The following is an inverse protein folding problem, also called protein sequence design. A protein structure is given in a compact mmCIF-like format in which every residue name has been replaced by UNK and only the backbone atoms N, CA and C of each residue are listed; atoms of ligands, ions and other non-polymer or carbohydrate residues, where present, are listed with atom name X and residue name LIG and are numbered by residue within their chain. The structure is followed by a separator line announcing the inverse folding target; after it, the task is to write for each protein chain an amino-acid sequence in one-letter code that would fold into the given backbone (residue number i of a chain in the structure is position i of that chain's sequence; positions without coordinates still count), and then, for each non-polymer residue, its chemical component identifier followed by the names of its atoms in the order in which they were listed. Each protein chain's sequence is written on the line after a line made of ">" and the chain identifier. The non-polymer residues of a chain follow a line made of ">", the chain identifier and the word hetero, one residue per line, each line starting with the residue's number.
data_IF_234138853958
#
_entry.id   IF_234138853958
#
_cell.length_a   1.000
_cell.length_b   1.000
_cell.length_c   1.000
_cell.angle_alpha   90.00
_cell.angle_beta   90.00
_cell.angle_gamma   90.00
#
_symmetry.space_group_name_H-M   'P 1'
#
loop_
_entity.id
_entity.type
_entity.pdbx_description
1 polymer ?
#
# COMPACT_ATOMS: atom_id res chain seq x y z
N UNK A 1 -19.71 -10.70 -19.66
CA UNK A 1 -20.01 -11.75 -18.55
C UNK A 1 -20.13 -10.53 -16.92
N UNK A 2 -21.00 -10.97 -16.00
CA UNK A 2 -21.43 -10.17 -14.96
C UNK A 2 -20.32 -10.61 -14.17
N UNK A 3 -20.40 -9.21 -13.74
CA UNK A 3 -19.25 -9.19 -12.41
C UNK A 3 -19.75 -10.71 -10.96
N UNK A 4 -20.82 -10.68 -10.93
CA UNK A 4 -21.21 -12.48 -10.32
C UNK A 4 -20.93 -13.71 -10.77
N UNK A 5 -20.48 -13.49 -12.18
CA UNK A 5 -20.09 -14.58 -13.30
C UNK A 5 -18.90 -14.96 -12.99
N UNK A 6 -18.25 -13.54 -12.85
CA UNK A 6 -16.63 -13.88 -12.50
C UNK A 6 -16.43 -14.23 -11.00
N UNK A 7 -16.97 -13.72 -10.16
CA UNK A 7 -17.04 -13.95 -8.46
C UNK A 7 -17.46 -15.43 -8.10
N UNK A 8 -18.33 -15.97 -8.87
CA UNK A 8 -18.61 -17.03 -8.56
C UNK A 8 -17.76 -18.20 -9.33
N UNK A 9 -16.91 -18.45 -10.37
CA UNK A 9 -16.02 -18.68 -11.25
C UNK A 9 -14.63 -18.95 -10.78
N UNK A 10 -13.95 -17.99 -9.79
CA UNK A 10 -12.95 -17.70 -9.78
C UNK A 10 -11.89 -17.30 -10.94
N UNK A 11 -10.30 -16.91 -10.75
CA UNK A 11 -9.76 -16.55 -11.88
C UNK A 11 -9.50 -18.01 -12.69
N UNK A 12 -10.58 -17.86 -13.62
CA UNK A 12 -10.64 -19.15 -14.90
C UNK A 12 -9.62 -18.80 -15.53
N UNK A 13 -8.64 -20.04 -16.37
CA UNK A 13 -7.83 -20.22 -17.62
C UNK A 13 -8.44 -19.41 -18.58
N UNK A 14 -9.89 -18.67 -18.73
CA UNK A 14 -9.92 -18.05 -19.70
C UNK A 14 -10.12 -16.73 -20.22
N UNK A 15 -9.25 -15.83 -18.87
CA UNK A 15 -8.72 -14.52 -19.10
C UNK A 15 -7.41 -14.34 -19.66
N UNK A 16 -7.13 -15.68 -20.02
CA UNK A 16 -5.20 -15.55 -20.52
C UNK A 16 -6.04 -15.29 -22.10
N UNK A 17 -4.88 -14.14 -22.72
CA UNK A 17 -5.08 -13.70 -24.28
C UNK A 17 -6.46 -12.80 -24.36
N UNK A 18 -7.21 -12.56 -23.08
CA UNK A 18 -8.06 -11.06 -23.43
C UNK A 18 -7.31 -10.05 -23.59
N UNK A 19 -7.94 -9.20 -24.37
CA UNK A 19 -7.49 -8.05 -25.12
C UNK A 19 -8.39 -6.97 -24.43
N UNK A 20 -7.65 -6.25 -23.18
CA UNK A 20 -8.07 -5.02 -22.76
C UNK A 20 -7.70 -3.94 -23.41
N UNK A 21 -9.10 -3.26 -23.51
CA UNK A 21 -9.14 -2.00 -24.55
C UNK A 21 -8.64 -1.80 -25.76
N UNK A 22 -8.18 -2.61 -26.34
CA UNK A 22 -8.09 -3.38 -27.43
C UNK A 22 -6.19 -3.29 -27.71
N UNK A 23 -5.28 -3.07 -26.22
CA UNK A 23 -4.27 -2.86 -26.40
C UNK A 23 -3.53 -3.84 -25.39
N UNK A 24 -3.64 -4.11 -24.62
CA UNK A 24 -3.23 -4.59 -23.59
C UNK A 24 -4.00 -6.38 -23.37
N UNK A 25 -2.65 -7.09 -23.69
CA UNK A 25 -3.26 -8.76 -23.38
C UNK A 25 -2.59 -9.38 -22.33
N UNK A 26 -3.84 -9.43 -21.31
CA UNK A 26 -3.78 -10.20 -20.35
C UNK A 26 -2.76 -11.82 -20.85
N UNK A 27 -2.23 -11.70 -19.87
CA UNK A 27 -1.29 -13.02 -19.80
C UNK A 27 -1.26 -14.29 -18.42
N UNK A 28 -0.97 -13.55 -16.78
CA UNK A 28 -1.70 -14.58 -16.11
C UNK A 28 -2.12 -13.43 -14.95
N UNK A 29 -2.37 -14.21 -14.04
CA UNK A 29 -2.81 -13.81 -12.74
C UNK A 29 -2.07 -13.52 -11.84
N UNK A 30 -1.13 -12.06 -11.45
CA UNK A 30 0.00 -11.87 -10.54
C UNK A 30 -0.46 -12.08 -8.70
N UNK A 31 -1.95 -11.28 -8.52
CA UNK A 31 -2.73 -11.58 -7.14
C UNK A 31 -3.82 -10.61 -7.32
N UNK A 32 -4.40 -10.91 -6.07
CA UNK A 32 -5.49 -10.85 -5.67
C UNK A 32 -5.09 -10.21 -4.36
N UNK A 33 -6.31 -8.57 -4.47
CA UNK A 33 -6.11 -7.72 -2.95
C UNK A 33 -7.85 -6.89 -2.92
N UNK A 34 -7.92 -6.93 -1.70
CA UNK A 34 -9.38 -5.87 -1.04
C UNK A 34 -9.85 -4.85 -2.36
N UNK A 35 -8.99 -4.28 -3.07
CA UNK A 35 -8.82 -3.62 -4.47
C UNK A 35 -9.20 -3.95 -5.63
N UNK A 36 -9.14 -5.25 -6.11
CA UNK A 36 -8.94 -5.90 -7.49
C UNK A 36 -8.22 -6.81 -7.86
N UNK A 37 -7.79 -7.08 -8.90
CA UNK A 37 -6.90 -7.99 -9.64
C UNK A 37 -6.13 -7.66 -10.02
N UNK A 38 -4.50 -8.00 -10.07
CA UNK A 38 -3.47 -7.35 -10.74
C UNK A 38 -3.05 -8.62 -11.47
N UNK A 39 -2.71 -8.33 -12.91
CA UNK A 39 -2.10 -8.84 -14.21
C UNK A 39 -1.18 -8.48 -14.79
N UNK A 40 -0.35 -10.00 -14.47
CA UNK A 40 1.05 -9.71 -15.86
C UNK A 40 0.10 -9.54 -17.49
N UNK A 41 0.26 -8.27 -17.70
CA UNK A 41 0.12 -8.35 -19.18
C UNK A 41 0.80 -7.77 -20.52
N UNK A 42 0.85 -7.74 -21.56
CA UNK A 42 1.53 -7.35 -22.38
C UNK A 42 0.92 -5.67 -22.94
N UNK A 43 1.84 -5.02 -23.48
CA UNK A 43 1.25 -3.72 -24.49
C UNK A 43 1.98 -4.10 -25.27
N UNK A 44 0.87 -4.50 -26.30
CA UNK A 44 0.97 -4.49 -27.64
C UNK A 44 1.33 -3.84 -28.52
N UNK A 45 1.22 -2.22 -28.28
CA UNK A 45 1.98 -1.40 -28.98
C UNK A 45 3.22 -0.65 -28.77
N UNK A 46 3.74 -1.33 -27.36
CA UNK A 46 5.29 -0.57 -26.92
C UNK A 46 5.46 -2.22 -27.02
N UNK A 47 5.18 -3.24 -26.72
CA UNK A 47 5.94 -4.47 -26.91
C UNK A 47 6.33 -4.72 -25.59
N UNK A 48 5.80 -4.29 -24.65
CA UNK A 48 6.41 -4.63 -22.92
C UNK A 48 5.77 -5.22 -22.51
N UNK A 49 6.35 -6.11 -21.80
CA UNK A 49 5.56 -6.34 -20.26
C UNK A 49 4.95 -5.34 -19.41
N UNK A 50 3.62 -5.08 -18.70
CA UNK A 50 2.98 -4.30 -17.80
C UNK A 50 2.48 -4.86 -16.93
N UNK A 51 2.05 -4.35 -15.95
CA UNK A 51 0.94 -4.96 -14.78
C UNK A 51 -0.24 -4.34 -15.20
N UNK A 52 -1.34 -4.74 -14.99
CA UNK A 52 -2.73 -4.47 -15.37
C UNK A 52 -3.35 -4.86 -14.48
N UNK A 53 -4.23 -3.88 -13.11
CA UNK A 53 -5.12 -3.83 -12.17
C UNK A 53 -6.38 -3.39 -12.54
N UNK A 54 -7.31 -4.29 -12.51
CA UNK A 54 -8.52 -3.95 -12.61
C UNK A 54 -8.93 -3.39 -11.51
N UNK A 55 -9.73 -2.67 -11.43
CA UNK A 55 -10.44 -2.12 -10.32
C UNK A 55 -12.44 -2.67 -9.92
N UNK A 56 -12.46 -3.83 -9.78
CA UNK A 56 -13.67 -3.76 -9.26
C UNK A 56 -14.29 -3.71 -7.71
N UNK A 57 -15.49 -2.95 -7.43
CA UNK A 57 -15.51 -2.63 -6.75
C UNK A 57 -15.83 -3.95 -5.16
N UNK A 58 -15.68 -4.33 -4.23
CA UNK A 58 -15.93 -5.42 -3.38
C UNK A 58 -16.35 -5.08 -1.85
N UNK A 59 -17.28 -4.93 -1.31
CA UNK A 59 -18.75 -6.00 -2.10
C UNK A 59 -19.20 -5.11 -3.04
N UNK A 60 -20.15 -6.18 -3.92
CA UNK A 60 -20.92 -5.35 -5.25
C UNK A 60 -22.11 -4.54 -4.49
N UNK A 61 -21.87 -3.19 -4.99
CA UNK A 61 -22.76 -2.22 -4.45
C UNK A 61 -23.66 -1.71 -5.64
N UNK A 62 -24.55 -0.63 -5.31
CA UNK A 62 -26.05 -0.36 -6.35
C UNK A 62 -24.73 -0.17 -7.25
N UNK A 63 -25.93 0.71 -8.49
CA UNK A 63 -24.92 0.37 -9.99
C UNK A 63 -24.69 2.12 -9.66
N UNK A 64 -25.74 3.38 -8.78
CA UNK A 64 -25.35 4.53 -8.45
C UNK A 64 -24.31 5.26 -7.70
N UNK A 65 -23.98 3.91 -6.44
CA UNK A 65 -22.99 3.43 -5.90
C UNK A 65 -21.50 3.22 -6.64
N UNK A 66 -21.65 2.63 -7.43
CA UNK A 66 -20.62 2.04 -8.32
C UNK A 66 -20.31 2.77 -9.47
N UNK A 67 -21.50 3.66 -10.11
CA UNK A 67 -20.47 5.12 -10.93
C UNK A 67 -19.76 6.36 -10.07
N UNK A 68 -20.29 6.48 -8.60
CA UNK A 68 -19.39 7.48 -7.63
C UNK A 68 -18.47 6.74 -7.20
N UNK A 69 -18.19 5.58 -7.34
CA UNK A 69 -16.84 4.81 -6.95
C UNK A 69 -15.76 4.90 -7.77
N UNK A 70 -16.30 4.69 -9.41
CA UNK A 70 -15.51 4.78 -10.61
C UNK A 70 -14.86 5.69 -10.56
N UNK A 71 -15.69 6.98 -10.77
CA UNK A 71 -15.56 7.92 -10.88
C UNK A 71 -14.18 8.97 -9.59
N UNK A 72 -14.39 8.57 -8.41
CA UNK A 72 -13.37 8.59 -7.30
C UNK A 72 -12.16 8.22 -7.42
N UNK A 73 -12.49 6.45 -7.99
CA UNK A 73 -11.35 5.96 -8.21
C UNK A 73 -10.73 6.26 -9.78
N UNK A 74 -11.09 6.87 -10.74
CA UNK A 74 -10.55 7.55 -11.88
C UNK A 74 -9.30 8.87 -11.74
N UNK A 75 -10.20 9.61 -10.67
CA UNK A 75 -9.68 10.74 -9.77
C UNK A 75 -8.63 10.94 -9.30
N UNK A 76 -8.46 9.81 -8.56
CA UNK A 76 -7.03 9.29 -7.07
C UNK A 76 -6.02 8.58 -8.27
N UNK A 77 -6.63 7.75 -9.52
CA UNK A 77 -5.49 7.33 -10.06
C UNK A 77 -4.57 8.49 -10.83
N UNK A 78 -5.88 9.03 -11.79
CA UNK A 78 -4.74 10.81 -12.28
C UNK A 78 -4.22 11.22 -11.03
N UNK A 79 -4.61 11.27 -10.09
CA UNK A 79 -3.97 11.86 -9.13
C UNK A 79 -2.53 11.45 -8.72
N UNK A 80 -2.45 9.84 -8.47
CA UNK A 80 -1.10 9.02 -8.55
C UNK A 80 -0.45 9.01 -9.61
N UNK A 81 -0.83 9.37 -10.80
CA UNK A 81 -0.42 9.40 -12.04
C UNK A 81 1.00 10.88 -12.21
N UNK A 82 0.03 11.52 -11.38
CA UNK A 82 1.57 12.55 -11.36
C UNK A 82 2.83 12.68 -10.19
N UNK A 83 2.43 11.16 -9.30
CA UNK A 83 3.84 10.78 -8.61
C UNK A 83 5.22 10.69 -9.58
N UNK A 84 5.76 11.62 -9.73
CA UNK A 84 7.29 11.36 -10.56
C UNK A 84 8.16 10.86 -9.70
N UNK A 85 8.43 9.97 -9.24
CA UNK A 85 9.67 9.87 -8.27
C UNK A 85 10.03 7.98 -8.06
N UNK A 86 10.96 7.57 -8.14
CA UNK A 86 12.14 6.57 -8.77
C UNK A 86 11.40 5.99 -7.51
N UNK A 87 10.63 5.61 -6.70
CA UNK A 87 10.19 4.79 -5.31
C UNK A 87 8.98 4.41 -5.44
N UNK A 88 7.89 5.60 -6.53
CA UNK A 88 6.72 5.33 -6.72
C UNK A 88 6.41 4.17 -7.94
N UNK A 89 5.47 3.64 -7.90
CA UNK A 89 5.11 2.71 -8.97
C UNK A 89 4.23 3.75 -9.84
N UNK A 90 4.75 3.39 -11.33
CA UNK A 90 4.67 4.31 -12.49
C UNK A 90 3.17 4.13 -12.82
N UNK A 91 2.57 4.81 -12.88
CA UNK A 91 0.96 4.26 -13.57
C UNK A 91 1.20 5.43 -15.33
N UNK A 92 1.05 4.07 -16.65
CA UNK A 92 1.33 4.45 -17.27
C UNK A 92 0.11 5.26 -18.47
N UNK A 93 -1.12 4.55 -18.02
CA UNK A 93 -2.18 4.54 -18.75
C UNK A 93 -3.22 4.07 -17.75
N UNK A 94 -4.90 5.24 -17.86
CA UNK A 94 -6.05 4.19 -17.37
C UNK A 94 -7.45 4.30 -18.58
N UNK A 95 -7.48 2.95 -18.42
CA UNK A 95 -8.49 2.46 -19.59
C UNK A 95 -10.12 2.23 -19.08
N UNK A 96 -10.61 2.25 -19.89
CA UNK A 96 -12.33 1.12 -19.41
C UNK A 96 -12.65 0.15 -20.51
N UNK A 97 -12.78 -0.90 -20.07
CA UNK A 97 -12.95 -2.17 -20.90
C UNK A 97 -14.19 -2.69 -20.18
N UNK A 98 -15.17 -3.05 -20.88
CA UNK A 98 -16.38 -3.84 -20.11
C UNK A 98 -17.11 -3.02 -19.16
N UNK A 99 -17.08 -1.81 -19.15
CA UNK A 99 -17.40 -0.61 -18.28
C UNK A 99 -16.75 -0.57 -16.95
N UNK A 100 -15.57 -1.28 -16.53
CA UNK A 100 -14.92 -1.52 -15.84
C UNK A 100 -13.00 -0.42 -15.56
N UNK A 101 -13.12 0.35 -14.63
CA UNK A 101 -11.48 0.59 -14.96
C UNK A 101 -10.26 0.06 -14.67
N UNK A 102 -9.67 0.32 -15.43
CA UNK A 102 -8.36 -0.40 -15.08
C UNK A 102 -7.08 0.49 -15.19
N UNK A 103 -6.17 0.12 -14.44
CA UNK A 103 -4.78 0.81 -14.55
C UNK A 103 -3.80 0.30 -15.03
N UNK A 104 -3.07 0.81 -16.12
CA UNK A 104 -1.99 -0.10 -16.89
C UNK A 104 -1.13 0.79 -16.19
N UNK A 105 0.27 0.01 -15.33
CA UNK A 105 1.22 0.32 -14.65
C UNK A 105 2.83 -0.71 -14.69
N UNK A 106 3.99 0.13 -14.63
CA UNK A 106 4.75 -0.34 -14.27
C UNK A 106 5.03 -2.34 -13.81
N UNK A 107 5.35 -3.47 -14.20
CA UNK A 107 5.91 -4.21 -13.92
C UNK A 107 6.78 -4.51 -12.83
N UNK A 108 6.84 -4.60 -11.62
CA UNK A 108 7.64 -4.82 -10.53
C UNK A 108 8.49 -6.04 -10.93
N UNK A 109 9.79 -5.93 -10.83
CA UNK A 109 10.88 -7.16 -10.60
C UNK A 109 10.96 -7.10 -9.14
N UNK A 110 10.64 -8.06 -8.51
CA UNK A 110 11.33 -8.50 -6.99
C UNK A 110 10.42 -8.93 -5.90
N UNK A 111 10.57 -8.83 -4.52
CA UNK A 111 9.60 -9.26 -3.48
C UNK A 111 8.70 -8.51 -2.82
N UNK A 112 7.87 -8.61 -2.20
CA UNK A 112 7.18 -7.64 -1.29
C UNK A 112 7.87 -7.83 0.01
N UNK A 113 7.92 -6.70 0.49
CA UNK A 113 8.52 -6.65 1.95
C UNK A 113 7.95 -7.90 2.95
N UNK A 114 6.64 -8.09 2.59
CA UNK A 114 5.72 -8.67 2.92
C UNK A 114 6.55 -10.36 3.07
N UNK A 115 6.48 -10.68 1.69
CA UNK A 115 7.23 -12.25 1.35
C UNK A 115 8.40 -12.04 1.80
N UNK A 116 9.50 -11.39 1.82
CA UNK A 116 10.43 -11.26 2.60
C UNK A 116 10.81 -11.41 3.89
N UNK A 117 9.79 -10.72 4.77
CA UNK A 117 9.99 -11.08 5.97
C UNK A 117 9.41 -12.35 6.34
N UNK A 118 8.26 -13.15 5.58
CA UNK A 118 7.53 -14.31 5.46
C UNK A 118 8.47 -15.10 5.30
N UNK A 119 9.44 -15.09 4.39
CA UNK A 119 10.13 -16.40 4.14
C UNK A 119 11.78 -16.14 5.00
N UNK A 120 12.09 -15.03 5.21
CA UNK A 120 13.40 -14.75 5.43
C UNK A 120 13.67 -14.76 6.95
N UNK A 121 12.42 -13.98 7.73
CA UNK A 121 12.41 -13.55 8.83
C UNK A 121 12.31 -12.32 8.99
N UNK A 122 12.68 -11.76 10.41
CA UNK A 122 13.18 -10.05 10.46
C UNK A 122 14.23 -9.47 9.55
N UNK A 123 14.52 -8.50 9.30
CA UNK A 123 15.24 -7.82 8.41
C UNK A 123 16.75 -7.02 9.35
N UNK A 124 18.01 -7.36 9.27
CA UNK A 124 18.80 -5.98 9.68
C UNK A 124 18.46 -4.81 9.95
N UNK A 125 18.38 -4.14 11.16
CA UNK A 125 17.61 -2.83 11.70
C UNK A 125 18.77 -2.07 10.73
N UNK A 126 19.83 -1.69 10.17
CA UNK A 126 20.12 -1.03 9.29
C UNK A 126 19.79 -0.96 8.21
N UNK A 127 19.13 -2.13 7.85
CA UNK A 127 18.43 -2.52 6.21
C UNK A 127 16.82 -1.85 6.45
N UNK A 128 16.73 -2.23 7.16
CA UNK A 128 15.06 -1.45 7.73
C UNK A 128 14.95 0.32 7.36
N UNK A 129 16.22 0.85 8.06
CA UNK A 129 16.50 2.04 8.12
C UNK A 129 16.62 2.75 6.76
N UNK A 130 17.03 1.81 6.28
CA UNK A 130 17.94 2.43 4.21
C UNK A 130 16.14 2.50 3.35
N UNK A 131 15.46 1.14 3.75
CA UNK A 131 14.29 0.97 3.83
C UNK A 131 13.40 2.05 3.80
N UNK A 132 13.43 2.60 5.09
CA UNK A 132 12.61 3.85 5.66
C UNK A 132 13.06 5.09 4.91
N UNK A 133 13.79 4.93 4.68
CA UNK A 133 14.68 6.42 3.88
C UNK A 133 14.48 6.69 3.03
N UNK A 134 14.04 5.68 1.68
CA UNK A 134 13.18 5.32 0.55
C UNK A 134 12.20 5.60 0.54
N UNK A 135 11.14 4.90 1.47
CA UNK A 135 9.84 5.39 1.66
C UNK A 135 9.35 6.60 2.15
N UNK A 136 10.09 7.22 3.07
CA UNK A 136 10.28 8.81 3.01
C UNK A 136 10.06 9.60 1.82
N UNK A 137 11.11 9.44 0.94
CA UNK A 137 11.49 10.09 -0.19
C UNK A 137 9.89 9.64 -0.70
N UNK A 138 10.02 8.69 -0.99
CA UNK A 138 8.38 8.69 -2.44
C UNK A 138 7.28 9.21 -1.44
N UNK A 139 6.63 9.40 -0.30
CA UNK A 139 5.90 9.30 0.33
C UNK A 139 5.84 11.05 0.25
N UNK A 140 7.21 11.66 0.92
CA UNK A 140 7.34 13.27 0.36
C UNK A 140 6.84 13.33 -1.40
N UNK A 141 7.20 12.42 -2.60
CA UNK A 141 6.68 13.16 -3.27
C UNK A 141 5.73 13.41 -3.76
N UNK A 142 4.84 11.85 -3.49
CA UNK A 142 3.62 12.00 -3.30
C UNK A 142 2.91 13.17 -2.32
N UNK A 143 3.17 13.30 -1.18
CA UNK A 143 2.52 14.76 -0.30
C UNK A 143 2.58 16.05 -0.86
N UNK A 144 3.78 16.35 -1.91
CA UNK A 144 4.18 17.43 -2.77
C UNK A 144 3.09 17.28 -4.06
N UNK A 145 2.87 16.34 -4.45
CA UNK A 145 1.97 16.22 -5.24
C UNK A 145 0.18 16.46 -4.93
N UNK A 146 0.02 16.40 -3.62
CA UNK A 146 -1.53 16.33 -3.04
C UNK A 146 -2.02 14.99 -3.04
N UNK A 147 -1.15 13.91 -3.09
CA UNK A 147 -1.01 12.56 -3.00
C UNK A 147 -1.56 11.42 -1.95
N UNK A 148 -2.42 11.65 -1.02
CA UNK A 148 -1.54 10.98 0.33
C UNK A 148 -1.74 9.47 0.41
N UNK A 149 -1.03 8.63 0.27
CA UNK A 149 -0.97 6.87 0.14
C UNK A 149 -2.35 6.46 0.77
N UNK A 150 -2.56 6.74 2.39
CA UNK A 150 -3.44 5.70 3.30
C UNK A 150 -3.21 4.33 3.29
N UNK A 151 -2.85 3.86 2.32
CA UNK A 151 -2.28 2.01 2.47
C UNK A 151 -0.59 1.65 2.63
N UNK A 152 0.46 2.41 3.33
CA UNK A 152 1.30 1.86 4.07
C UNK A 152 1.92 0.78 4.35
N UNK A 153 1.92 -0.17 3.82
CA UNK A 153 2.30 -1.34 4.61
C UNK A 153 3.28 -2.62 3.93
N UNK A 154 3.69 -3.65 4.70
CA UNK A 154 5.23 -4.33 3.80
C UNK A 154 4.22 -4.81 2.49
N UNK A 155 3.20 -5.32 2.40
CA UNK A 155 2.45 -6.04 1.16
C UNK A 155 2.61 -5.10 -0.26
N UNK A 156 2.25 -3.61 -0.20
CA UNK A 156 2.61 -2.65 -0.80
C UNK A 156 4.26 -1.92 -0.94
N UNK A 157 5.02 -2.51 0.07
CA UNK A 157 6.99 -2.28 -0.33
C UNK A 157 7.50 -3.78 -1.54
N UNK A 158 7.95 -3.15 -2.30
CA UNK A 158 8.75 -4.08 -3.13
C UNK A 158 9.91 -3.75 -2.90
N UNK A 159 10.68 -4.36 -2.94
CA UNK A 159 12.56 -4.34 -3.07
C UNK A 159 12.54 -5.20 -4.01
N UNK A 160 13.16 -4.14 -5.16
CA UNK A 160 13.10 -4.84 -6.56
C UNK A 160 14.84 -5.45 -6.45
N UNK A 161 15.08 -6.30 -7.26
CA UNK A 161 16.31 -7.13 -7.83
C UNK A 161 17.60 -5.70 -8.37
N UNK A 162 17.11 -4.38 -8.54
CA UNK A 162 17.73 -3.63 -9.05
C UNK A 162 18.08 -2.75 -7.68
N UNK A 163 17.68 -2.87 -6.59
CA UNK A 163 18.07 -2.29 -5.37
C UNK A 163 17.41 -1.15 -5.26
N UNK A 164 16.09 -1.22 -6.26
CA UNK A 164 15.21 0.11 -5.84
C UNK A 164 14.23 -0.41 -4.97
N UNK A 165 13.52 0.64 -3.61
CA UNK A 165 12.77 0.37 -3.16
C UNK A 165 11.30 0.95 -3.63
N UNK A 166 10.17 0.60 -4.21
CA UNK A 166 8.77 1.14 -4.62
C UNK A 166 8.02 0.83 -3.84
N UNK A 167 7.11 1.82 -3.73
CA UNK A 167 5.61 1.71 -2.92
C UNK A 167 5.00 1.95 -4.21
N UNK A 168 3.92 0.72 -4.00
CA UNK A 168 2.76 0.30 -4.86
C UNK A 168 1.42 0.72 -4.24
N UNK A 169 -0.18 0.56 -4.67
CA UNK A 169 -0.80 0.66 -4.68
C UNK A 169 -1.23 2.03 -3.78
N UNK A 170 -1.07 3.16 -4.05
CA UNK A 170 -1.20 4.23 -3.80
C UNK A 170 -2.93 4.04 -3.81
N UNK A 171 -3.67 4.41 -2.13
CA UNK A 171 -4.91 4.72 -1.68
C UNK A 171 -6.04 5.12 -3.51
N UNK A 172 -5.95 4.15 -4.23
CA UNK A 172 -7.06 3.78 -5.57
C UNK A 172 -8.09 3.50 -5.02
N UNK A 173 -8.48 2.88 -3.94
CA UNK A 173 -9.41 2.12 -3.27
C UNK A 173 -9.65 2.82 -2.07
N UNK A 174 -9.41 3.84 -1.68
CA UNK A 174 -9.94 4.41 -0.21
C UNK A 174 -11.63 4.55 -0.49
N UNK A 175 -11.87 4.58 -1.52
CA UNK A 175 -13.45 5.60 -2.01
C UNK A 175 -14.68 4.44 -1.34
N UNK A 176 -14.77 4.05 -0.74
CA UNK A 176 -16.46 3.14 -0.36
C UNK A 176 -16.18 4.43 1.09
N UNK A 177 -16.12 5.47 0.95
CA UNK A 177 -16.25 6.07 2.18
C UNK A 177 -14.84 6.85 2.69
N UNK A 178 -15.02 7.74 2.93
CA UNK A 178 -13.11 8.24 3.87
C UNK A 178 -13.42 7.68 5.60
N UNK A 179 -14.15 6.85 5.54
CA UNK A 179 -14.27 6.52 7.22
C UNK A 179 -13.49 5.08 6.87
N UNK A 180 -12.71 4.40 7.76
CA UNK A 180 -13.19 2.55 8.76
C UNK A 180 -13.85 2.04 8.78
N UNK A 181 -14.27 1.72 7.29
CA UNK A 181 -16.03 1.00 7.27
C UNK A 181 -15.82 -0.10 7.60
N UNK A 182 -16.51 -0.41 8.25
CA UNK A 182 -16.95 -1.98 8.73
C UNK A 182 -18.34 -2.31 7.44
N UNK A 183 -17.62 -2.94 6.62
CA UNK A 183 -18.40 -3.44 5.54
C UNK A 183 -19.15 -4.68 5.84
N UNK A 184 -19.89 -4.94 6.36
CA UNK A 184 -20.64 -6.11 6.93
C UNK A 184 -19.84 -6.88 7.78
N UNK A 185 -19.19 -5.87 8.67
CA UNK A 185 -18.36 -6.52 10.02
C UNK A 185 -16.49 -6.58 9.46
N UNK A 186 -16.84 -6.51 8.22
CA UNK A 186 -15.19 -6.78 7.86
C UNK A 186 -14.51 -5.35 7.02
N UNK A 187 -13.18 -5.13 8.17
CA UNK A 187 -12.59 -3.86 7.55
C UNK A 187 -11.83 -3.80 6.62
N UNK A 188 -12.10 -2.84 5.48
CA UNK A 188 -11.17 -2.86 4.52
C UNK A 188 -10.21 -2.61 4.43
N UNK A 189 -9.07 -3.59 5.00
CA UNK A 189 -7.87 -3.04 4.75
C UNK A 189 -6.90 -4.03 6.07
N UNK A 190 -5.90 -3.48 6.37
CA UNK A 190 -4.94 -4.24 7.55
C UNK A 190 -4.47 -3.53 8.69
N UNK A 191 -5.58 -3.85 9.41
CA UNK A 191 -5.70 -2.84 10.57
C UNK A 191 -5.16 -2.19 11.85
N UNK A 192 -3.51 -3.57 11.83
CA UNK A 192 -2.26 -2.83 12.23
C UNK A 192 -1.56 -1.95 11.72
N UNK A 193 -1.73 -1.47 10.61
CA UNK A 193 -1.12 -0.14 10.05
C UNK A 193 -2.07 0.90 10.07
N UNK A 194 -3.23 0.73 10.22
CA UNK A 194 -4.27 2.27 10.09
C UNK A 194 -3.64 2.80 11.10
N UNK A 195 -3.92 4.41 10.75
CA UNK A 195 -3.66 5.52 12.02
C UNK A 195 -4.60 5.49 12.56
N UNK A 196 -4.37 6.05 13.93
CA UNK A 196 -5.15 6.73 14.97
C UNK A 196 -6.20 7.50 14.36
N UNK A 197 -6.24 8.42 13.79
CA UNK A 197 -6.85 9.69 13.31
C UNK A 197 -7.79 8.91 11.88
N UNK A 198 -7.73 7.68 11.30
CA UNK A 198 -8.00 7.19 10.16
C UNK A 198 -9.23 6.44 10.82
N UNK A 199 -8.93 5.70 12.03
CA UNK A 199 -9.68 4.71 12.45
C UNK A 199 -11.03 5.36 13.57
N UNK A 200 -10.72 7.23 13.75
CA UNK A 200 -11.87 7.75 14.44
C UNK A 200 -12.61 8.42 13.39
N UNK A 201 -12.32 8.30 12.03
CA UNK A 201 -12.53 9.18 10.94
C UNK A 201 -12.70 10.70 11.18
N UNK A 202 -11.20 11.01 11.32
CA UNK A 202 -10.72 11.91 11.58
C UNK A 202 -10.38 12.55 10.19
N UNK A 203 -9.84 13.63 10.30
CA UNK A 203 -8.94 14.11 8.36
C UNK A 203 -7.85 13.57 8.73
N UNK A 204 -7.59 12.97 7.39
CA UNK A 204 -6.64 11.99 6.97
C UNK A 204 -5.47 12.72 6.35
N UNK A 205 -4.46 13.17 6.60
CA UNK A 205 -3.53 13.77 5.39
C UNK A 205 -1.80 13.02 5.61
N UNK A 206 -0.87 13.87 4.98
CA UNK A 206 0.49 13.41 5.14
C UNK A 206 0.95 12.06 6.96
N UNK A 207 0.32 12.67 7.39
CA UNK A 207 0.79 12.54 9.42
C UNK A 207 0.45 10.79 9.18
N UNK A 208 -0.67 10.05 8.42
CA UNK A 208 -1.32 9.24 8.32
C UNK A 208 -0.25 7.76 8.25
N UNK A 209 0.21 8.36 6.52
CA UNK A 209 1.43 7.46 6.34
C UNK A 209 2.54 7.38 6.83
N UNK A 210 2.66 8.54 7.86
CA UNK A 210 4.05 8.57 8.96
C UNK A 210 3.80 7.47 9.81
N UNK A 211 2.42 7.08 10.23
CA UNK A 211 2.43 6.55 10.95
C UNK A 211 2.04 4.94 10.75
N UNK A 212 1.73 4.64 9.17
CA UNK A 212 1.79 3.55 8.96
C UNK A 212 2.89 3.08 8.28
N UNK A 213 4.01 3.84 7.86
CA UNK A 213 5.27 3.78 7.71
C UNK A 213 6.19 3.19 9.37
N UNK A 214 5.80 3.77 9.83
CA UNK A 214 6.20 3.48 11.45
C UNK A 214 5.64 1.60 11.73
N UNK A 215 4.34 1.85 11.60
CA UNK A 215 3.86 0.11 11.38
C UNK A 215 5.16 -0.89 10.50
N UNK A 216 4.90 -0.21 9.63
CA UNK A 216 5.72 -1.38 8.24
C UNK A 216 6.95 -1.47 8.91
N UNK A 217 8.11 -0.24 9.42
CA UNK A 217 9.23 -0.91 9.82
C UNK A 217 9.31 -1.12 10.86
N UNK A 218 8.26 -1.37 12.04
CA UNK A 218 8.06 -2.10 13.28
C UNK A 218 7.66 -3.85 12.83
N UNK A 219 6.52 -4.03 11.74
CA UNK A 219 7.12 -5.48 11.34
C UNK A 219 7.95 -5.76 10.26
N UNK A 220 9.18 -5.22 9.54
CA UNK A 220 10.39 -5.46 8.81
C UNK A 220 11.55 -5.86 9.56
N UNK A 221 11.44 -4.80 10.79
CA UNK A 221 12.47 -5.12 11.98
C UNK A 221 11.81 -5.88 13.10
N UNK A 222 10.77 -6.59 13.61
CA UNK A 222 10.54 -7.34 14.43
C UNK A 222 9.84 -8.70 14.12
N UNK A 223 9.80 -8.27 12.47
CA UNK A 223 8.72 -10.24 11.95
C UNK A 223 7.74 -9.81 12.64
N UNK A 224 7.16 -8.88 13.34
CA UNK A 224 5.69 -9.25 13.60
C UNK A 224 4.77 -7.83 13.75
N UNK A 225 3.37 -7.43 13.98
CA UNK A 225 2.88 -6.12 13.72
C UNK A 225 3.23 -5.84 15.03
N UNK A 226 3.04 -3.76 15.19
CA UNK A 226 2.84 -3.25 16.31
C UNK A 226 1.79 -3.59 17.10
N UNK A 227 0.60 -3.77 16.70
CA UNK A 227 -0.84 -3.62 16.94
C UNK A 227 -1.21 -5.44 16.63
N UNK A 228 -1.18 -6.28 17.37
CA UNK A 228 -1.72 -7.67 16.96
C UNK A 228 -2.63 -8.11 18.39
N UNK A 229 -3.69 -8.04 18.74
CA UNK A 229 -4.44 -8.84 19.92
C UNK A 229 -5.34 -9.87 19.03
N UNK A 230 -4.95 -10.52 18.20
CA UNK A 230 -6.24 -11.23 17.36
C UNK A 230 -7.59 -11.35 16.90
N UNK A 231 -8.21 -10.31 17.59
CA UNK A 231 -9.55 -9.84 16.77
C UNK A 231 -9.57 -8.34 16.07
N UNK A 232 -10.13 -8.22 14.82
CA UNK A 232 -10.05 -7.37 14.26
C UNK A 232 -10.48 -5.74 15.59
N UNK A 233 -11.79 -5.67 16.30
CA UNK A 233 -11.89 -4.68 17.19
C UNK A 233 -10.93 -4.41 18.47
N UNK A 234 -10.03 -5.75 19.00
CA UNK A 234 -9.43 -5.67 20.34
C UNK A 234 -7.60 -5.04 19.53
N UNK A 235 -7.28 -5.05 17.83
CA UNK A 235 -6.60 -4.15 17.31
C UNK A 235 -6.61 -3.19 16.79
N UNK A 236 -7.77 -2.77 16.70
CA UNK A 236 -8.44 -1.43 16.59
C UNK A 236 -8.32 -0.40 17.67
N UNK A 237 -8.17 -1.09 18.48
CA UNK A 237 -8.49 -0.60 20.08
C UNK A 237 -7.05 -0.40 20.70
N UNK A 238 -6.33 -1.44 20.26
CA UNK A 238 -4.80 -1.42 20.81
C UNK A 238 -3.87 0.04 19.50
N UNK A 239 -4.48 0.23 18.13
CA UNK A 239 -3.88 1.32 17.46
C UNK A 239 -4.63 2.27 18.07
N UNK A 240 -5.44 2.36 18.59
CA UNK A 240 -6.11 3.95 19.35
C UNK A 240 -5.43 4.18 20.63
N UNK A 241 -5.04 3.50 21.22
CA UNK A 241 -4.79 3.41 22.83
C UNK A 241 -3.51 2.65 23.35
N UNK A 242 -3.14 1.51 22.97
CA UNK A 242 -2.44 1.06 23.67
C UNK A 242 -0.50 1.54 23.10
N UNK A 243 0.51 1.44 23.55
CA UNK A 243 2.06 1.55 23.42
C UNK A 243 1.84 0.47 22.04
N UNK A 244 3.15 0.69 21.08
CA UNK A 244 3.54 -0.52 20.15
C UNK A 244 4.03 -2.08 21.08
N UNK A 245 3.60 -3.09 20.74
CA UNK A 245 4.77 -4.22 21.26
C UNK A 245 6.06 -4.09 21.74
N UNK A 246 6.61 -4.56 22.72
CA UNK A 246 7.99 -4.41 22.89
C UNK A 246 9.10 -4.54 21.29
N UNK A 247 10.33 -3.37 21.52
CA UNK A 247 11.29 -3.35 20.26
C UNK A 247 12.11 -4.85 21.15
N UNK A 248 12.39 -5.88 20.22
CA UNK A 248 13.71 -7.08 20.97
C UNK A 248 15.02 -6.48 19.35
N UNK A 249 14.36 -6.00 18.27
CA UNK A 249 15.61 -6.23 17.60
C UNK A 249 15.78 -4.66 16.60
N UNK A 250 15.19 -3.89 16.94
CA UNK A 250 15.34 -2.45 16.42
C UNK A 250 16.46 -1.56 16.61
N UNK A 251 17.17 -1.84 18.02
CA UNK A 251 17.90 -0.85 18.86
C UNK A 251 17.71 0.18 17.81
N UNK A 252 18.52 1.40 17.98
CA UNK A 252 18.96 2.71 17.29
C UNK A 252 17.86 3.35 16.55
N UNK A 253 16.93 2.36 15.81
CA UNK A 253 15.68 2.64 14.98
C UNK A 253 14.55 2.36 15.96
N UNK A 254 14.29 1.61 16.90
CA UNK A 254 13.27 1.61 17.74
C UNK A 254 12.64 3.01 18.61
N UNK A 255 13.62 4.19 18.71
CA UNK A 255 12.73 5.37 18.90
C UNK A 255 12.69 6.22 17.55
N UNK A 256 12.84 6.03 16.69
CA UNK A 256 12.25 6.70 15.50
C UNK A 256 10.84 5.88 15.14
N UNK A 257 10.90 4.92 15.40
CA UNK A 257 9.48 3.92 14.98
C UNK A 257 8.46 4.41 15.73
N UNK A 258 8.82 4.34 17.56
CA UNK A 258 7.77 5.00 18.48
C UNK A 258 7.21 5.92 17.81
N UNK A 259 8.03 7.13 17.53
CA UNK A 259 7.99 8.64 17.21
C UNK A 259 6.83 8.48 16.23
N UNK A 260 7.54 7.83 15.39
CA UNK A 260 6.30 7.51 14.00
C UNK A 260 5.07 6.96 14.54
N UNK A 261 5.14 6.40 15.58
CA UNK A 261 3.91 5.61 16.27
C UNK A 261 3.13 6.18 16.82
N UNK A 262 3.23 7.76 17.27
CA UNK A 262 2.38 8.70 18.09
C UNK A 262 1.10 8.77 17.73
N UNK A 263 0.37 8.53 18.41
CA UNK A 263 -0.80 8.84 18.87
C UNK A 263 -1.76 9.83 17.97
N UNK A 264 -1.20 10.81 18.34
CA UNK A 264 -1.14 12.00 18.18
C UNK A 264 -0.42 13.05 16.71
N UNK A 265 -1.34 12.80 15.75
CA UNK A 265 -0.65 13.59 14.39
C UNK A 265 0.63 14.82 14.83
N UNK A 266 0.24 15.54 15.92
CA UNK A 266 1.00 16.33 15.78
C UNK A 266 2.39 16.57 16.62
N UNK A 267 1.91 15.25 17.86
CA UNK A 267 3.16 14.31 18.02
C UNK A 267 3.78 13.72 17.56
N UNK A 268 3.71 13.16 16.33
CA UNK A 268 4.13 12.36 15.37
C UNK A 268 5.74 13.31 14.81
N UNK A 269 6.70 12.05 14.73
CA UNK A 269 7.49 12.82 14.00
C UNK A 269 6.99 12.94 12.56
N UNK A 270 7.73 14.59 12.17
CA UNK A 270 7.58 15.22 10.75
C UNK A 270 8.38 14.20 9.85
N UNK A 271 7.91 14.70 8.73
CA UNK A 271 9.01 13.58 7.74
C UNK A 271 10.57 14.21 7.79
N UNK A 272 10.94 15.43 8.24
CA UNK A 272 12.23 16.08 8.16
C UNK A 272 12.81 15.23 9.51
N UNK A 273 12.37 15.50 10.71
CA UNK A 273 12.57 14.66 12.02
C UNK A 273 12.52 13.21 11.75
N UNK A 274 11.73 12.72 11.04
CA UNK A 274 12.23 11.11 11.07
C UNK A 274 13.02 10.80 9.99
N UNK A 275 13.51 11.56 9.04
CA UNK A 275 14.79 11.38 7.79
C UNK A 275 16.05 11.74 8.77
N UNK A 276 15.95 12.81 9.61
CA UNK A 276 17.21 12.71 10.53
C UNK A 276 17.44 11.75 11.43
N UNK A 277 16.38 11.28 12.09
CA UNK A 277 16.18 10.15 12.89
C UNK A 277 16.78 8.99 12.33
N UNK A 278 16.29 8.24 11.33
CA UNK A 278 16.83 7.72 10.11
C UNK A 278 18.13 7.38 9.51
N UNK A 279 18.05 8.59 9.23
CA UNK A 279 20.04 8.54 8.78
C UNK A 279 20.88 8.63 9.80
N UNK A 280 20.82 8.70 11.05
CA UNK A 280 21.43 8.63 12.09
C UNK A 280 21.36 7.40 13.22
N UNK A 281 20.06 6.49 12.92
CA UNK A 281 20.02 5.21 13.06
C UNK A 281 20.41 4.05 12.16
N UNK A 282 21.14 4.28 10.69
CA UNK A 282 21.24 3.56 9.82
C UNK A 282 22.84 3.77 10.22
N UNK A 283 23.33 4.97 10.60
CA UNK A 283 24.67 5.30 10.30
C UNK A 283 25.59 4.76 11.70
N UNK A 284 24.71 4.32 12.82
CA UNK A 284 24.88 3.82 13.82
C UNK A 284 25.11 2.49 13.98
N UNK A 285 24.43 1.68 13.06
CA UNK A 285 24.41 0.29 12.46
C UNK A 285 25.96 0.20 11.09
N UNK A 286 26.34 0.95 10.39
CA UNK A 286 27.43 1.24 10.02
C UNK A 286 28.90 1.09 10.88
N UNK A 287 29.04 1.51 11.66
CA UNK A 287 29.92 1.68 12.71
C UNK A 287 30.36 0.38 14.05
N UNK A 288 29.30 -0.38 13.68
CA UNK A 288 29.70 -2.03 14.62
C UNK A 288 30.01 -2.72 13.38
#
# INVERSE_FOLDING_TARGET
>A
MTVEAYLAGGPTQESDGRLVAGRYRIRSLLGHGGMGLVWLAEDEVLRRPIALKQLVPHPPVSEELLTTARARALSEARATARVDHVGAVRIYDLVEDDGLPWIVMELLSGRTLKDIVAAEGPLPAGEVARIGLRLLDSLQAAHRAGVVHRDVKPGNVYLCDAGRVVLADFGIASTAGDDATLIDGEFAGSPAYVSPERVRSDEVGPASDLFSLGATLFAAVEGRVAFDKGSLFDTLTAVLHDPPAPFLRAGPLGPVIEGLLAKVPERRLSTEAARTALRAARDAFSSL
#
